data_IF_893283156755
#
_entry.id   IF_893283156755
#
_cell.length_a   1.000
_cell.length_b   1.000
_cell.length_c   1.000
_cell.angle_alpha   90.00
_cell.angle_beta   90.00
_cell.angle_gamma   90.00
#
_symmetry.space_group_name_H-M   'P 1'
#
loop_
_entity.id
_entity.type
_entity.pdbx_description
1 polymer ?
#
# COMPACT_ATOMS: atom_id res chain seq x y z
N UNK A 1 44.80 -16.11 14.02
CA UNK A 1 44.30 -16.06 12.50
C UNK A 1 42.52 -15.16 12.46
N UNK A 2 42.49 -14.43 11.71
CA UNK A 2 40.78 -13.59 12.04
C UNK A 2 40.09 -14.21 10.68
N UNK A 3 38.44 -14.17 11.06
CA UNK A 3 37.55 -15.39 10.56
C UNK A 3 37.02 -13.75 10.37
N UNK A 4 37.16 -13.25 8.59
CA UNK A 4 36.53 -12.63 8.26
C UNK A 4 34.90 -12.91 7.62
N UNK A 5 34.08 -12.17 8.44
CA UNK A 5 32.58 -12.59 8.28
C UNK A 5 32.25 -11.95 6.00
N UNK A 6 31.62 -12.64 5.79
CA UNK A 6 31.68 -12.27 4.83
C UNK A 6 29.67 -12.21 4.45
N UNK A 7 29.11 -10.69 4.90
CA UNK A 7 28.45 -10.01 4.35
C UNK A 7 27.76 -10.52 2.96
N UNK A 8 26.53 -11.15 2.76
CA UNK A 8 26.19 -11.54 0.96
C UNK A 8 26.09 -10.33 0.99
N UNK A 9 26.57 -9.73 -0.49
CA UNK A 9 26.55 -8.23 -1.32
C UNK A 9 25.42 -8.44 -1.75
N UNK A 10 24.23 -7.66 -1.37
CA UNK A 10 22.67 -7.41 -1.65
C UNK A 10 23.14 -6.29 -2.66
N UNK A 11 22.52 -6.90 -3.81
CA UNK A 11 22.20 -5.64 -4.84
C UNK A 11 21.17 -4.64 -5.17
N UNK A 12 22.31 -3.77 -3.32
CA UNK A 12 21.27 -2.49 -3.40
C UNK A 12 21.19 -1.55 -4.53
N UNK A 13 20.19 -1.09 -5.33
CA UNK A 13 20.22 -0.16 -5.74
C UNK A 13 20.63 1.34 -5.64
N UNK A 14 21.71 1.27 -5.60
CA UNK A 14 22.21 2.63 -5.24
C UNK A 14 21.66 3.88 -5.68
N UNK A 15 20.46 4.22 -5.88
CA UNK A 15 19.26 5.25 -5.83
C UNK A 15 18.23 5.10 -4.91
N UNK A 16 17.59 6.17 -4.44
CA UNK A 16 16.69 6.66 -3.64
C UNK A 16 15.55 6.65 -4.20
N UNK A 17 15.19 5.69 -5.97
CA UNK A 17 14.15 5.44 -6.76
C UNK A 17 13.56 4.18 -5.80
N UNK A 18 13.89 3.52 -5.45
CA UNK A 18 13.20 2.28 -4.97
C UNK A 18 13.14 2.35 -3.31
N UNK A 19 12.51 1.60 -2.80
CA UNK A 19 12.48 0.74 -1.32
C UNK A 19 12.46 -0.69 -1.73
N UNK A 20 13.36 -1.58 -0.86
CA UNK A 20 13.29 -2.86 -1.17
C UNK A 20 13.02 -3.38 0.15
N UNK A 21 12.83 -4.58 0.37
CA UNK A 21 12.70 -5.33 1.76
C UNK A 21 13.26 -7.06 1.07
N UNK A 22 14.04 -7.56 1.44
CA UNK A 22 14.23 -9.00 1.50
C UNK A 22 13.13 -10.45 2.18
N UNK A 23 12.82 -11.11 1.13
CA UNK A 23 11.58 -11.77 2.05
C UNK A 23 12.38 -13.04 2.32
N UNK A 24 11.74 -14.19 3.23
CA UNK A 24 12.47 -15.57 3.22
C UNK A 24 11.43 -16.72 2.34
N UNK A 25 10.36 -16.04 2.34
CA UNK A 25 9.22 -17.04 1.11
C UNK A 25 8.22 -16.33 0.74
N UNK A 26 8.15 -16.50 -0.81
CA UNK A 26 6.87 -16.08 -1.27
C UNK A 26 5.65 -17.50 -1.64
N UNK A 27 4.62 -17.56 -1.72
CA UNK A 27 3.73 -18.35 -1.85
C UNK A 27 3.03 -17.77 -3.04
N UNK A 28 2.35 -18.57 -4.13
CA UNK A 28 0.66 -18.79 -4.83
C UNK A 28 -0.14 -19.48 -4.39
N UNK A 29 -1.10 -19.19 -4.30
CA UNK A 29 -2.55 -19.94 -4.71
C UNK A 29 -2.36 -20.37 -5.66
N UNK A 30 -3.14 -21.63 -6.19
CA UNK A 30 -3.17 -22.54 -7.20
C UNK A 30 -4.73 -23.11 -6.85
N UNK A 31 -5.60 -22.33 -7.40
CA UNK A 31 -6.82 -23.09 -7.56
C UNK A 31 -6.89 -24.89 -7.86
N UNK A 32 -8.13 -24.96 -7.81
CA UNK A 32 -8.31 -26.32 -7.98
C UNK A 32 -9.05 -26.42 -9.48
N UNK A 33 -7.77 -26.84 -10.54
CA UNK A 33 -9.04 -27.21 -11.75
C UNK A 33 -10.23 -27.36 -11.51
N UNK A 34 -11.20 -26.23 -11.75
CA UNK A 34 -12.75 -26.60 -12.32
C UNK A 34 -13.14 -27.74 -13.42
N UNK A 35 -12.58 -28.94 -13.15
CA UNK A 35 -12.83 -30.06 -14.08
C UNK A 35 -14.24 -29.88 -15.17
N UNK A 36 -14.19 -30.00 -16.03
CA UNK A 36 -15.38 -30.41 -16.92
C UNK A 36 -16.57 -31.26 -16.19
N UNK A 37 -17.95 -31.36 -16.43
CA UNK A 37 -18.33 -32.19 -15.86
C UNK A 37 -17.91 -33.64 -15.92
N UNK A 38 -17.62 -34.67 -15.09
CA UNK A 38 -17.05 -35.82 -15.87
C UNK A 38 -18.30 -36.05 -16.50
N UNK A 39 -17.44 -36.82 -17.93
CA UNK A 39 -18.11 -37.75 -18.86
C UNK A 39 -18.52 -38.92 -18.29
N UNK A 40 -19.75 -39.82 -18.45
CA UNK A 40 -20.38 -40.33 -17.66
C UNK A 40 -19.02 -41.81 -18.38
N UNK A 41 -18.58 -42.29 -17.44
CA UNK A 41 -17.83 -43.45 -17.60
C UNK A 41 -16.54 -43.26 -17.40
N UNK A 42 -16.32 -41.98 -16.69
CA UNK A 42 -14.69 -42.05 -15.84
C UNK A 42 -14.89 -42.19 -14.54
N UNK A 43 -13.85 -42.98 -13.97
CA UNK A 43 -13.60 -42.70 -12.34
C UNK A 43 -13.77 -41.45 -11.83
N UNK A 44 -13.67 -41.31 -10.57
CA UNK A 44 -13.78 -40.16 -9.69
C UNK A 44 -12.22 -39.93 -9.94
N UNK A 45 -11.41 -39.39 -10.85
CA UNK A 45 -10.16 -38.65 -10.70
C UNK A 45 -10.23 -37.32 -9.98
N UNK A 46 -9.16 -37.96 -8.95
CA UNK A 46 -8.96 -37.02 -7.68
C UNK A 46 -9.34 -35.62 -7.90
N UNK A 47 -9.93 -34.75 -7.32
CA UNK A 47 -10.23 -32.98 -7.99
C UNK A 47 -9.26 -32.73 -6.54
N UNK A 48 -8.11 -32.21 -7.47
CA UNK A 48 -7.23 -31.64 -6.74
C UNK A 48 -7.19 -30.73 -5.66
N UNK A 49 -6.80 -30.88 -4.59
CA UNK A 49 -6.81 -30.23 -3.22
C UNK A 49 -6.31 -28.75 -3.85
N UNK A 50 -6.98 -27.71 -3.26
CA UNK A 50 -6.46 -26.21 -3.68
C UNK A 50 -5.00 -26.19 -3.01
N UNK A 51 -3.91 -25.89 -3.65
CA UNK A 51 -2.65 -25.90 -3.32
C UNK A 51 -1.77 -24.57 -3.25
N UNK A 52 -0.63 -24.42 -2.55
CA UNK A 52 0.30 -23.20 -2.33
C UNK A 52 1.81 -23.69 -3.32
N UNK A 53 1.90 -23.05 -4.54
CA UNK A 53 3.29 -23.39 -5.36
C UNK A 53 4.28 -22.14 -4.25
N UNK A 54 4.92 -23.01 -3.31
CA UNK A 54 6.04 -22.06 -2.73
C UNK A 54 7.39 -21.95 -3.36
N UNK A 55 7.86 -20.53 -2.96
CA UNK A 55 9.55 -20.38 -3.61
C UNK A 55 9.83 -19.74 -1.97
N UNK A 56 10.89 -20.40 -2.09
CA UNK A 56 12.02 -20.11 -1.10
C UNK A 56 13.37 -19.73 -1.10
N UNK A 57 13.80 -18.59 -0.27
CA UNK A 57 14.76 -17.33 -0.33
C UNK A 57 16.17 -18.66 -0.27
N UNK A 58 17.08 -18.58 -1.38
CA UNK A 58 18.33 -19.71 -1.22
C UNK A 58 18.99 -18.96 -1.93
N UNK A 59 20.61 -19.44 -1.67
CA UNK A 59 22.22 -19.07 -2.60
C UNK A 59 21.53 -20.03 -3.97
N UNK A 60 21.04 -21.47 -3.75
CA UNK A 60 21.26 -22.30 -5.08
C UNK A 60 19.71 -20.89 -6.35
N UNK A 61 18.56 -20.87 -5.66
CA UNK A 61 17.88 -20.32 -6.59
C UNK A 61 17.39 -18.84 -6.50
N UNK A 62 17.98 -18.47 -5.52
CA UNK A 62 18.45 -17.33 -5.58
C UNK A 62 17.32 -16.58 -4.61
N UNK A 63 17.75 -15.18 -4.23
CA UNK A 63 17.18 -14.18 -3.07
C UNK A 63 16.28 -13.64 -3.53
N UNK A 64 14.45 -13.58 -3.00
CA UNK A 64 13.38 -13.24 -2.96
C UNK A 64 13.20 -11.53 -2.85
N UNK A 65 13.22 -10.83 -3.12
CA UNK A 65 13.10 -9.33 -3.00
C UNK A 65 11.50 -8.73 -3.64
N UNK A 66 11.18 -7.95 -2.72
CA UNK A 66 9.62 -7.08 -2.54
C UNK A 66 10.45 -5.69 -3.43
N UNK A 67 9.99 -5.48 -4.31
CA UNK A 67 10.37 -4.35 -4.20
C UNK A 67 9.09 -2.34 -4.62
N UNK A 68 9.24 -1.65 -4.07
CA UNK A 68 8.22 -1.00 -5.16
C UNK A 68 9.23 0.96 -4.80
N UNK A 69 8.84 0.88 -6.28
CA UNK A 69 9.30 2.19 -6.94
C UNK A 69 8.81 3.36 -6.35
N UNK A 70 9.39 4.78 -6.62
CA UNK A 70 8.62 5.84 -6.31
C UNK A 70 7.48 6.45 -7.42
N UNK A 71 7.44 5.60 -8.55
CA UNK A 71 6.35 5.97 -9.02
C UNK A 71 5.43 4.98 -8.89
N UNK A 72 5.14 3.81 -7.83
CA UNK A 72 4.52 2.80 -7.00
C UNK A 72 4.03 2.28 -8.20
N UNK A 73 5.15 1.60 -8.52
CA UNK A 73 5.05 -0.08 -9.44
C UNK A 73 5.18 -0.87 -8.31
N UNK A 74 4.90 -2.09 -8.25
CA UNK A 74 5.44 -3.38 -7.01
C UNK A 74 5.82 -3.87 -7.96
N UNK A 75 6.93 -4.88 -7.32
CA UNK A 75 7.09 -5.93 -7.90
C UNK A 75 7.86 -7.17 -6.68
N UNK A 76 7.90 -8.20 -7.45
CA UNK A 76 8.49 -9.47 -6.36
C UNK A 76 9.38 -10.40 -7.34
N UNK A 77 10.59 -10.18 -7.33
CA UNK A 77 11.17 -10.84 -7.46
C UNK A 77 12.77 -12.29 -7.27
N UNK A 78 12.93 -13.00 -7.73
CA UNK A 78 13.94 -14.25 -7.38
C UNK A 78 15.44 -13.93 -8.84
N UNK A 79 16.14 -13.51 -7.70
CA UNK A 79 17.39 -13.38 -8.70
C UNK A 79 16.77 -12.59 -9.73
N UNK A 80 16.90 -12.92 -11.01
CA UNK A 80 16.50 -11.93 -12.31
C UNK A 80 15.05 -12.32 -12.84
N UNK A 81 14.52 -13.50 -12.08
CA UNK A 81 13.19 -13.81 -12.30
C UNK A 81 11.89 -13.15 -11.90
N UNK A 82 11.26 -12.45 -12.91
CA UNK A 82 10.40 -11.61 -12.04
C UNK A 82 8.75 -12.48 -11.76
N UNK A 83 8.23 -12.45 -10.50
CA UNK A 83 7.19 -13.74 -10.01
C UNK A 83 6.10 -12.70 -9.86
N UNK A 84 5.93 -11.32 -9.79
CA UNK A 84 4.67 -10.47 -9.82
C UNK A 84 5.11 -9.28 -9.95
N UNK A 85 4.26 -8.07 -10.75
CA UNK A 85 4.51 -7.34 -10.59
C UNK A 85 2.92 -6.50 -11.43
N UNK A 86 2.31 -5.56 -10.63
CA UNK A 86 1.61 -4.18 -11.04
C UNK A 86 2.38 -2.99 -10.56
N UNK A 87 1.10 -2.42 -10.98
CA UNK A 87 1.17 -0.60 -10.28
C UNK A 87 0.27 -0.47 -9.56
N UNK A 88 0.43 0.14 -8.06
CA UNK A 88 -0.06 0.59 -7.00
C UNK A 88 -1.53 1.59 -6.96
N UNK A 89 -0.96 2.31 -8.30
CA UNK A 89 -1.68 3.47 -8.55
C UNK A 89 -3.48 2.86 -8.95
N UNK A 90 -4.29 3.78 -8.19
CA UNK A 90 -5.91 2.94 -8.21
C UNK A 90 -6.15 1.66 -8.36
N UNK A 91 -4.77 1.00 -7.39
CA UNK A 91 -5.38 -0.40 -6.92
C UNK A 91 -6.29 -0.91 -6.02
N UNK A 92 -6.94 0.36 -5.53
CA UNK A 92 -7.97 -0.28 -4.35
C UNK A 92 -8.84 -0.47 -4.42
N UNK A 93 -9.24 -0.79 -5.66
CA UNK A 93 -11.01 -1.37 -6.25
C UNK A 93 -10.38 -3.08 -6.30
N UNK A 94 -9.23 -3.41 -6.82
CA UNK A 94 -8.79 -5.34 -7.48
C UNK A 94 -7.93 -5.48 -6.66
N UNK A 95 -7.37 -4.80 -5.29
CA UNK A 95 -6.46 -5.21 -4.45
C UNK A 95 -6.44 -5.04 -3.16
N UNK A 96 -6.37 -6.02 -2.56
CA UNK A 96 -6.97 -6.42 -1.07
C UNK A 96 -5.67 -6.87 -0.11
N UNK A 97 -5.18 -6.37 0.37
CA UNK A 97 -3.69 -6.56 1.46
C UNK A 97 -4.16 -7.01 2.93
N UNK A 98 -3.98 -7.90 3.49
CA UNK A 98 -4.09 -8.61 4.78
C UNK A 98 -2.70 -8.74 5.40
N UNK A 99 -2.14 -8.13 6.62
CA UNK A 99 -1.11 -8.24 7.49
C UNK A 99 -1.36 -9.14 8.25
N UNK A 100 -0.33 -10.66 8.76
CA UNK A 100 -0.42 -11.09 10.06
C UNK A 100 0.86 -11.18 10.60
N UNK A 101 1.51 -10.42 11.49
CA UNK A 101 2.95 -10.75 12.13
C UNK A 101 3.80 -10.25 10.85
N UNK A 102 4.78 -10.73 10.81
CA UNK A 102 6.23 -10.87 9.99
C UNK A 102 5.25 -10.92 7.94
N UNK A 103 4.34 -11.06 7.66
CA UNK A 103 3.70 -11.81 6.65
C UNK A 103 2.29 -10.79 6.35
N UNK A 104 2.28 -10.86 4.91
CA UNK A 104 1.50 -10.52 3.99
C UNK A 104 0.77 -11.38 2.81
N UNK A 105 -1.02 -11.05 2.66
CA UNK A 105 -1.60 -11.86 1.92
C UNK A 105 -2.13 -10.89 1.12
N UNK A 106 -1.84 -11.23 0.01
CA UNK A 106 -2.34 -10.16 -1.50
C UNK A 106 -3.42 -11.08 -1.84
N UNK A 107 -4.96 -10.25 -2.18
CA UNK A 107 -5.65 -10.98 -2.93
C UNK A 107 -5.80 -9.82 -4.23
N UNK A 108 -5.83 -10.50 -5.29
CA UNK A 108 -6.37 -9.45 -6.48
C UNK A 108 -7.14 -10.21 -7.17
N UNK A 109 -8.35 -9.04 -7.63
CA UNK A 109 -9.16 -9.46 -8.57
C UNK A 109 -9.82 -8.84 -9.97
N UNK A 110 -9.36 -9.55 -10.45
CA UNK A 110 -9.51 -8.36 -12.11
C UNK A 110 -10.65 -9.08 -13.23
N UNK A 111 -11.16 -8.39 -13.55
CA UNK A 111 -12.18 -9.28 -14.84
C UNK A 111 -13.19 -10.60 -14.19
N UNK A 112 -13.31 -10.41 -12.76
CA UNK A 112 -14.10 -11.75 -11.81
C UNK A 112 -12.51 -12.69 -12.26
N UNK A 113 -11.66 -12.96 -12.58
CA UNK A 113 -11.02 -13.87 -11.76
C UNK A 113 -10.22 -13.16 -10.71
N UNK A 114 -9.70 -13.88 -9.68
CA UNK A 114 -9.22 -13.48 -8.40
C UNK A 114 -7.81 -14.52 -8.29
N UNK A 115 -6.61 -14.18 -8.02
CA UNK A 115 -5.46 -14.64 -7.95
C UNK A 115 -4.90 -14.11 -6.43
N UNK A 116 -4.45 -15.29 -5.32
CA UNK A 116 -3.94 -14.90 -4.15
C UNK A 116 -2.56 -15.21 -4.35
N UNK A 117 -1.54 -14.24 -3.77
CA UNK A 117 -0.16 -14.49 -2.83
C UNK A 117 0.17 -14.45 -2.02
N UNK A 118 0.92 -14.81 -1.07
CA UNK A 118 1.46 -14.68 0.30
C UNK A 118 2.89 -14.00 0.19
N UNK A 119 3.69 -13.02 0.72
CA UNK A 119 4.85 -13.48 1.46
C UNK A 119 5.28 -12.96 3.08
N UNK A 120 6.12 -13.71 3.15
CA UNK A 120 6.81 -13.50 4.31
C UNK A 120 8.29 -13.21 4.41
N UNK A 121 8.73 -12.19 5.27
CA UNK A 121 9.62 -10.85 5.49
C UNK A 121 10.98 -11.74 6.00
N UNK A 122 12.01 -11.67 5.39
CA UNK A 122 13.33 -12.31 6.45
C UNK A 122 13.89 -11.21 7.04
N UNK A 123 14.75 -11.68 8.18
CA UNK A 123 15.53 -11.03 8.87
C UNK A 123 16.30 -11.75 9.76
N UNK A 124 17.22 -11.22 10.15
CA UNK A 124 18.52 -12.25 11.11
C UNK A 124 17.69 -12.27 12.19
N UNK A 125 16.58 -11.76 12.82
CA UNK A 125 15.62 -11.87 14.05
C UNK A 125 13.96 -11.88 13.29
N UNK A 126 13.17 -12.35 14.06
CA UNK A 126 12.03 -11.91 14.51
C UNK A 126 11.35 -11.21 14.07
N UNK A 127 11.99 -10.45 14.93
CA UNK A 127 11.47 -8.57 15.70
C UNK A 127 11.98 -7.86 13.92
N UNK A 128 12.91 -7.99 13.53
CA UNK A 128 13.70 -7.39 12.13
C UNK A 128 13.14 -7.85 10.86
N UNK A 129 12.50 -9.09 11.26
CA UNK A 129 11.73 -9.78 9.91
C UNK A 129 10.28 -8.87 9.64
N UNK A 130 9.76 -8.61 11.26
CA UNK A 130 8.51 -7.30 11.77
C UNK A 130 8.91 -6.49 11.47
N UNK A 131 10.14 -5.41 11.33
CA UNK A 131 10.15 -4.23 10.93
C UNK A 131 10.48 -4.42 9.66
N UNK A 132 10.91 -4.72 8.66
CA UNK A 132 10.55 -5.22 7.62
C UNK A 132 9.08 -5.07 6.83
N UNK A 133 8.62 -6.20 7.64
CA UNK A 133 6.70 -5.94 7.51
C UNK A 133 5.97 -4.95 7.52
N UNK A 134 6.69 -4.11 8.78
CA UNK A 134 5.79 -2.47 9.13
C UNK A 134 6.17 -1.63 7.83
N UNK A 135 7.61 -1.72 8.20
CA UNK A 135 8.12 -0.58 6.53
C UNK A 135 7.28 -0.76 5.84
N UNK A 136 7.68 -1.92 5.05
CA UNK A 136 6.68 -2.01 3.54
C UNK A 136 4.99 -1.82 3.66
N UNK A 137 4.95 -2.35 4.56
CA UNK A 137 3.45 -1.54 5.04
C UNK A 137 3.53 -0.23 5.20
N UNK A 138 3.98 0.58 6.05
CA UNK A 138 3.93 1.98 5.48
C UNK A 138 4.16 2.64 4.25
N UNK A 139 5.17 2.04 3.94
CA UNK A 139 4.69 2.30 1.85
C UNK A 139 3.86 1.74 1.42
N UNK A 140 3.23 0.22 1.48
CA UNK A 140 2.40 0.56 0.64
C UNK A 140 0.72 1.39 1.10
N UNK A 141 0.81 1.36 2.33
CA UNK A 141 -0.41 2.49 2.87
C UNK A 141 -0.34 3.74 2.31
N UNK A 142 0.43 4.27 1.03
CA UNK A 142 0.64 5.15 0.55
C UNK A 142 -0.48 5.40 -0.54
N UNK A 143 -0.88 4.04 -0.74
CA UNK A 143 -1.57 3.96 -2.41
C UNK A 143 -2.47 2.62 -1.80
N UNK A 144 -2.40 2.20 -1.23
CA UNK A 144 -3.72 1.36 -0.44
C UNK A 144 -4.07 0.60 0.77
N UNK A 145 -5.22 -0.05 1.21
CA UNK A 145 -5.49 0.02 2.85
C UNK A 145 -4.79 -1.03 3.07
N UNK A 146 -4.03 -1.13 3.57
CA UNK A 146 -3.52 -2.94 4.72
C UNK A 146 -4.24 -3.21 5.82
N UNK A 147 -5.19 -3.96 5.72
CA UNK A 147 -6.00 -4.88 6.42
C UNK A 147 -4.71 -5.23 7.69
N UNK A 148 -5.17 -5.29 8.83
CA UNK A 148 -4.35 -6.21 9.75
C UNK A 148 -6.15 -7.07 10.55
N UNK A 149 -5.58 -7.89 10.84
CA UNK A 149 -6.80 -9.02 11.49
C UNK A 149 -6.52 -8.71 13.06
N UNK A 150 -7.63 -7.94 13.93
CA UNK A 150 -7.20 -7.93 15.24
C UNK A 150 -7.92 -9.36 16.08
N UNK A 151 -7.27 -9.80 16.72
CA UNK A 151 -7.39 -10.83 17.47
C UNK A 151 -8.81 -11.20 18.08
N UNK A 152 -9.51 -9.99 18.27
CA UNK A 152 -11.16 -10.07 18.94
C UNK A 152 -12.04 -9.97 17.88
N UNK A 153 -12.23 -10.42 16.58
CA UNK A 153 -13.69 -10.58 15.88
C UNK A 153 -13.75 -11.71 15.63
N UNK A 154 -13.40 -13.15 16.11
CA UNK A 154 -13.63 -13.75 16.07
C UNK A 154 -14.04 -14.86 17.19
N UNK A 155 -14.43 -14.21 18.47
CA UNK A 155 -15.04 -14.92 19.61
C UNK A 155 -16.64 -14.73 19.59
N UNK A 156 -17.54 -15.50 19.58
CA UNK A 156 -19.10 -15.24 19.74
C UNK A 156 -19.76 -14.08 19.63
N UNK A 157 -20.54 -13.92 18.94
CA UNK A 157 -21.61 -13.16 18.99
C UNK A 157 -22.65 -14.24 19.82
N UNK A 158 -23.27 -14.08 21.02
CA UNK A 158 -24.10 -14.96 21.78
C UNK A 158 -25.56 -14.49 20.77
N UNK A 159 -25.93 -15.42 20.32
CA UNK A 159 -27.55 -15.59 19.90
C UNK A 159 -28.53 -15.16 20.64
N UNK A 160 -29.47 -14.15 20.84
CA UNK A 160 -30.29 -14.13 21.88
C UNK A 160 -32.11 -14.52 22.02
N UNK A 161 -31.98 -15.62 22.68
CA UNK A 161 -33.04 -16.79 22.71
C UNK A 161 -33.37 -17.70 23.51
N UNK A 162 -33.93 -18.10 24.28
CA UNK A 162 -35.15 -17.18 25.09
C UNK A 162 -35.35 -18.19 26.33
N UNK A 163 -36.16 -17.20 27.56
CA UNK A 163 -37.04 -17.93 28.59
C UNK A 163 -36.20 -18.62 29.69
N UNK A 164 -36.13 -17.80 30.96
CA UNK A 164 -37.23 -18.69 32.23
C UNK A 164 -37.14 -17.57 33.10
N UNK A 165 -38.29 -17.38 33.84
CA UNK A 165 -38.60 -16.65 34.70
C UNK A 165 -37.99 -16.92 36.36
N UNK A 166 -37.95 -15.68 37.47
CA UNK A 166 -37.59 -16.05 38.65
C UNK A 166 -37.87 -14.65 39.45
N UNK A 167 -39.21 -14.55 40.11
CA UNK A 167 -39.14 -13.40 40.80
C UNK A 167 -38.40 -13.55 42.34
N UNK A 168 -38.04 -12.34 42.60
CA UNK A 168 -38.30 -11.90 43.88
C UNK A 168 -37.97 -10.07 44.16
N UNK A 169 -38.51 -9.71 45.43
CA UNK A 169 -38.86 -8.40 45.45
C UNK A 169 -38.28 -7.92 46.79
N UNK A 170 -37.43 -6.42 46.46
CA UNK A 170 -37.11 -5.80 48.01
C UNK A 170 -37.28 -3.95 47.45
N UNK A 171 -37.91 -3.48 48.12
CA UNK A 171 -37.90 -1.96 48.37
C UNK A 171 -36.61 -1.49 48.86
N UNK A 172 -36.41 -0.29 48.31
CA UNK A 172 -36.66 1.55 48.65
C UNK A 172 -35.31 1.78 48.81
N UNK A 173 -35.79 3.17 49.03
CA UNK A 173 -36.23 4.27 48.96
C UNK A 173 -36.03 5.85 48.23
N UNK A 174 -36.60 6.96 47.81
CA UNK A 174 -36.37 7.94 47.95
C UNK A 174 -35.89 8.55 46.81
N UNK A 175 -36.02 9.21 46.09
CA UNK A 175 -35.86 10.26 45.58
C UNK A 175 -35.84 11.78 46.20
N UNK A 176 -34.82 12.72 45.27
CA UNK A 176 -35.31 13.89 45.14
C UNK A 176 -33.77 14.90 44.33
N UNK A 177 -34.59 16.41 43.82
CA UNK A 177 -34.07 16.96 42.68
C UNK A 177 -33.51 18.03 42.98
N UNK A 178 -32.94 19.03 41.98
CA UNK A 178 -32.20 20.01 41.92
C UNK A 178 -32.24 21.97 41.90
N UNK A 179 -31.75 22.95 41.83
CA UNK A 179 -31.84 23.43 41.27
C UNK A 179 -29.53 24.43 40.59
N UNK A 180 -29.38 25.37 40.25
CA UNK A 180 -29.95 25.87 38.80
C UNK A 180 -28.78 26.37 38.47
N UNK A 181 -29.42 27.54 36.81
CA UNK A 181 -28.36 28.38 36.25
C UNK A 181 -27.51 29.85 37.09
N UNK A 182 -26.63 30.93 36.01
CA UNK A 182 -25.95 30.86 35.13
C UNK A 182 -25.03 32.18 35.32
N UNK A 183 -24.53 32.23 33.81
CA UNK A 183 -23.69 33.60 33.83
C UNK A 183 -23.89 35.22 33.57
N UNK A 184 -23.34 35.80 33.18
CA UNK A 184 -21.24 36.09 32.72
C UNK A 184 -21.17 37.81 33.70
N UNK A 185 -20.03 38.00 33.17
CA UNK A 185 -19.45 39.41 32.60
C UNK A 185 -17.84 39.35 32.45
N UNK A 186 -17.33 40.42 31.78
CA UNK A 186 -15.76 40.83 31.47
C UNK A 186 -16.00 42.28 30.97
N UNK A 187 -15.07 43.27 31.26
CA UNK A 187 -14.50 44.33 29.59
C UNK A 187 -12.70 44.20 30.12
N UNK A 188 -12.14 44.12 28.89
CA UNK A 188 -11.26 45.10 28.46
C UNK A 188 -9.94 45.76 28.98
N UNK A 189 -8.74 45.97 28.03
CA UNK A 189 -7.60 46.25 27.68
C UNK A 189 -6.49 46.65 28.32
N UNK A 190 -5.28 47.06 27.89
CA UNK A 190 -4.84 47.98 26.72
C UNK A 190 -3.51 47.39 25.87
N UNK A 191 -3.53 48.26 24.64
CA UNK A 191 -2.17 48.53 24.37
C UNK A 191 -0.94 47.75 24.32
N UNK A 192 -0.29 47.61 22.77
CA UNK A 192 0.02 48.90 21.81
C UNK A 192 1.60 48.71 21.89
N UNK A 193 2.12 48.33 20.95
CA UNK A 193 4.10 48.58 20.36
C UNK A 193 4.95 47.54 20.70
N UNK A 194 5.84 47.45 19.84
CA UNK A 194 6.75 46.45 20.27
C UNK A 194 8.68 47.14 20.58
N UNK A 195 9.40 46.42 19.83
CA UNK A 195 10.17 45.33 19.39
C UNK A 195 10.70 44.05 19.98
N UNK A 196 10.84 43.56 19.23
CA UNK A 196 12.07 42.28 19.73
C UNK A 196 12.16 41.51 20.79
N UNK A 197 12.40 40.27 20.82
CA UNK A 197 12.95 39.23 20.31
C UNK A 197 12.70 37.75 20.24
N UNK A 198 13.74 37.12 20.20
CA UNK A 198 13.64 35.61 19.24
C UNK A 198 13.24 34.75 20.36
N UNK A 199 12.06 33.87 19.47
CA UNK A 199 11.47 32.54 20.49
C UNK A 199 10.73 31.86 19.25
N UNK A 200 10.63 30.38 19.23
CA UNK A 200 9.93 29.91 18.43
C UNK A 200 9.03 29.37 18.84
N UNK A 201 7.81 29.23 17.84
CA UNK A 201 6.67 29.24 17.90
C UNK A 201 5.79 28.83 16.61
N UNK A 202 5.50 27.47 16.32
CA UNK A 202 4.62 27.33 14.97
C UNK A 202 3.49 28.52 14.65
N UNK A 203 4.49 29.63 14.11
CA UNK A 203 3.46 30.27 13.41
C UNK A 203 2.86 29.45 12.04
N UNK A 204 1.33 29.40 12.09
CA UNK A 204 -0.03 29.57 11.11
C UNK A 204 0.08 30.00 9.72
N UNK A 205 1.17 30.48 8.54
CA UNK A 205 0.66 30.76 7.57
C UNK A 205 -0.45 30.94 7.14
N UNK A 206 -0.56 32.75 6.94
CA UNK A 206 -1.88 33.02 6.89
C UNK A 206 -2.20 32.66 5.10
N UNK A 207 -2.96 31.93 4.62
CA UNK A 207 -3.37 31.60 3.03
C UNK A 207 -3.31 33.13 2.23
N UNK A 208 -3.28 34.06 2.84
CA UNK A 208 -2.99 35.47 2.27
C UNK A 208 -1.69 36.25 2.39
N UNK A 209 -1.01 35.80 3.13
CA UNK A 209 -0.12 36.18 2.72
C UNK A 209 1.07 34.93 1.68
N UNK A 210 0.70 33.75 1.96
CA UNK A 210 1.17 33.23 0.55
C UNK A 210 0.65 33.00 -0.57
N UNK A 211 -0.89 34.12 -0.84
CA UNK A 211 -1.44 34.46 -2.01
C UNK A 211 -0.47 35.85 -2.29
N UNK A 212 -0.06 36.95 -2.02
CA UNK A 212 0.09 38.02 -1.87
C UNK A 212 2.19 37.40 -2.18
N UNK A 213 2.76 36.20 -1.90
CA UNK A 213 3.85 36.20 -2.29
C UNK A 213 3.96 35.12 -3.63
N UNK A 214 3.00 34.65 -3.82
CA UNK A 214 2.73 34.15 -5.32
C UNK A 214 2.78 35.37 -6.35
N UNK A 215 1.96 36.13 -6.40
CA UNK A 215 1.32 37.34 -6.98
C UNK A 215 2.73 38.58 -7.27
N UNK A 216 3.14 38.45 -6.16
CA UNK A 216 4.78 39.75 -6.20
C UNK A 216 5.52 38.90 -6.56
N UNK A 217 5.58 37.42 -7.19
CA UNK A 217 7.03 36.88 -7.81
C UNK A 217 6.65 36.68 -9.23
N UNK A 218 6.98 38.14 -9.61
CA UNK A 218 7.71 38.06 -11.16
C UNK A 218 8.37 38.13 -11.90
N UNK A 219 9.39 36.93 -11.63
CA UNK A 219 10.30 36.05 -11.83
C UNK A 219 10.15 34.69 -12.25
N UNK A 220 9.31 35.06 -13.86
CA UNK A 220 9.67 33.31 -14.10
C UNK A 220 10.64 32.58 -14.40
N UNK A 221 11.10 31.53 -13.67
CA UNK A 221 12.23 30.37 -14.12
C UNK A 221 12.36 30.17 -15.25
N UNK A 222 13.45 30.46 -16.04
CA UNK A 222 13.68 29.82 -17.84
C UNK A 222 13.03 28.55 -17.45
N UNK A 223 12.04 28.33 -18.56
CA UNK A 223 11.60 27.37 -19.07
C UNK A 223 12.50 26.65 -19.47
N UNK A 224 12.66 25.42 -18.37
CA UNK A 224 13.80 24.63 -19.36
C UNK A 224 13.31 23.60 -20.00
N UNK A 225 14.18 24.04 -21.24
CA UNK A 225 14.38 23.65 -22.64
C UNK A 225 15.70 22.88 -22.26
N UNK A 226 15.20 21.48 -21.40
CA UNK A 226 16.04 20.55 -21.73
C UNK A 226 14.86 19.01 -21.74
N UNK A 227 14.88 18.61 -23.02
CA UNK A 227 14.46 17.32 -23.13
C UNK A 227 15.06 16.19 -21.97
N UNK A 228 14.11 16.03 -21.05
CA UNK A 228 14.22 15.04 -20.04
C UNK A 228 15.08 13.99 -20.07
N UNK A 229 15.05 13.90 -20.88
CA UNK A 229 15.79 12.30 -21.67
C UNK A 229 16.29 12.63 -22.62
N UNK A 230 17.49 11.73 -22.62
CA UNK A 230 18.29 11.39 -23.51
C UNK A 230 17.96 10.41 -23.94
N UNK A 231 18.45 10.92 -25.76
CA UNK A 231 17.85 9.82 -26.78
C UNK A 231 18.20 8.25 -26.37
N UNK A 232 19.63 8.54 -25.64
CA UNK A 232 20.25 7.09 -25.00
C UNK A 232 19.15 6.32 -24.32
N UNK A 233 18.67 6.81 -23.48
CA UNK A 233 17.45 6.44 -22.57
C UNK A 233 16.27 6.03 -23.02
N UNK A 234 15.80 6.74 -23.78
CA UNK A 234 14.25 6.69 -24.52
C UNK A 234 14.50 5.18 -24.87
N UNK A 235 15.73 4.25 -25.51
CA UNK A 235 15.08 2.67 -25.67
C UNK A 235 14.84 1.69 -25.17
N UNK A 236 15.69 1.64 -23.52
CA UNK A 236 15.37 1.14 -22.28
C UNK A 236 13.90 1.45 -21.76
N UNK A 237 13.81 2.93 -22.01
CA UNK A 237 11.85 2.95 -21.61
C UNK A 237 10.94 2.60 -21.96
N UNK A 238 11.23 2.50 -23.67
CA UNK A 238 9.81 2.21 -24.38
C UNK A 238 10.05 0.74 -24.43
N UNK A 239 11.27 -0.01 -24.22
CA UNK A 239 11.06 -1.50 -23.98
C UNK A 239 10.43 -2.22 -22.14
N UNK A 240 10.43 -1.22 -21.19
CA UNK A 240 9.97 -1.05 -20.06
C UNK A 240 8.11 -1.71 -20.83
N UNK A 241 7.52 -0.27 -21.44
CA UNK A 241 6.64 0.36 -22.09
C UNK A 241 6.20 -0.86 -22.39
N UNK A 242 6.39 -1.08 -23.96
CA UNK A 242 5.84 -2.50 -24.65
C UNK A 242 5.90 -3.60 -23.86
N UNK A 243 6.46 -4.03 -22.31
CA UNK A 243 6.16 -5.25 -21.48
C UNK A 243 4.72 -5.37 -20.77
N UNK A 244 3.95 -3.81 -20.98
CA UNK A 244 2.71 -3.78 -20.57
C UNK A 244 1.70 -4.11 -21.32
N UNK A 245 0.85 -4.69 -21.47
CA UNK A 245 -0.68 -5.30 -22.41
C UNK A 245 -1.19 -4.40 -23.04
N UNK A 246 -1.72 -3.22 -22.07
CA UNK A 246 -2.27 -2.11 -22.28
C UNK A 246 -1.44 -0.93 -22.79
N UNK A 247 -0.51 -1.04 -23.07
CA UNK A 247 0.60 0.25 -23.56
C UNK A 247 0.15 0.10 -25.02
N UNK A 248 0.11 -0.05 -26.06
CA UNK A 248 -0.40 -0.89 -27.47
C UNK A 248 -1.56 0.77 -27.35
N UNK A 249 -2.55 -0.17 -26.54
CA UNK A 249 -3.89 0.51 -26.39
C UNK A 249 -3.95 1.78 -25.99
N UNK A 250 -2.98 2.51 -25.25
CA UNK A 250 -2.96 3.96 -24.37
C UNK A 250 -2.43 4.55 -25.42
N UNK A 251 -1.60 4.66 -26.33
CA UNK A 251 -0.52 4.66 -27.38
C UNK A 251 -1.55 5.09 -28.33
N UNK A 252 -2.36 4.52 -28.82
CA UNK A 252 -3.23 4.91 -29.80
C UNK A 252 -4.10 5.51 -29.35
N UNK A 253 -4.69 5.85 -28.46
CA UNK A 253 -5.71 6.63 -27.85
C UNK A 253 -4.73 8.35 -27.35
N UNK A 254 -3.86 7.79 -26.68
CA UNK A 254 -3.27 9.27 -27.22
C UNK A 254 -2.97 9.45 -28.42
N UNK A 255 -2.24 9.01 -29.33
CA UNK A 255 -1.94 9.70 -31.06
C UNK A 255 -3.33 9.92 -31.53
N UNK A 256 -4.37 9.41 -30.79
CA UNK A 256 -5.86 9.83 -30.97
C UNK A 256 -6.34 11.29 -30.97
N UNK A 257 -5.79 11.56 -29.20
CA UNK A 257 -6.22 12.48 -28.76
C UNK A 257 -5.18 13.78 -29.61
N UNK A 258 -3.45 13.56 -29.69
CA UNK A 258 -2.91 14.67 -30.64
C UNK A 258 -3.69 14.85 -31.81
N UNK A 259 -3.93 14.10 -31.95
CA UNK A 259 -4.46 14.25 -33.81
C UNK A 259 -5.93 15.37 -33.30
N UNK A 260 -6.84 15.23 -32.81
CA UNK A 260 -7.63 16.01 -32.49
C UNK A 260 -7.52 17.27 -32.53
N UNK A 261 -6.10 17.98 -31.53
CA UNK A 261 -5.14 19.03 -31.25
C UNK A 261 -4.70 19.22 -32.21
N UNK A 262 -4.02 18.57 -32.79
CA UNK A 262 -3.13 19.30 -34.60
C UNK A 262 -3.91 19.32 -35.68
N UNK A 263 -5.19 19.14 -35.18
CA UNK A 263 -6.41 19.31 -36.27
C UNK A 263 -5.43 18.53 -38.05
N UNK A 264 -4.60 17.19 -38.18
CA UNK A 264 -4.38 16.73 -39.26
C UNK A 264 -5.44 15.52 -39.32
N UNK A 265 -6.73 15.83 -40.28
CA UNK A 265 -7.58 14.78 -40.83
C UNK A 265 -6.69 14.10 -41.78
N UNK A 266 -6.67 12.67 -42.14
CA UNK A 266 -6.08 12.08 -42.97
C UNK A 266 -6.51 11.82 -43.88
#
# INVERSE_FOLDING_TARGET
>A
MAEAGKEPAGLALAGGGAAQWPLQRYGRFMPSGTGEPPGPGQDAETASSPTWKVFDSSEESGYLVLTIVISGHFFISQGQTLLEGFSLIGSKNWLKIVRRMDCLLFGTTIKNKSRMFRVQFSGGSKEQALEHCCSCVQKLAQYVTVQVPDAVSQELRPRPSPLRAGESQGKGCAQRGPPQQGPPQNPEKPQLCGPANTSASGGRTSVSWLAQSLLVSEERPPVREQSAWDTEELGPFLRLCLMDQNFPAFVEEVEKELKKLTGLRN
#
